data_IF_619491853833
#
_entry.id   IF_619491853833
#
_cell.length_a   1.000
_cell.length_b   1.000
_cell.length_c   1.000
_cell.angle_alpha   90.00
_cell.angle_beta   90.00
_cell.angle_gamma   90.00
#
_symmetry.space_group_name_H-M   'P 1'
#
loop_
_entity.id
_entity.type
_entity.pdbx_description
1 polymer ?
#
# COMPACT_ATOMS: atom_id res chain seq x y z
N UNK A 1 1.35 32.79 10.05
CA UNK A 1 1.32 31.27 9.50
C UNK A 1 2.40 30.11 9.22
N UNK A 2 3.62 30.68 9.24
CA UNK A 2 4.85 30.02 9.51
C UNK A 2 5.12 28.95 10.75
N UNK A 3 4.26 28.85 11.89
CA UNK A 3 4.79 28.12 13.01
C UNK A 3 3.45 27.47 12.96
N UNK A 4 2.60 26.83 12.21
CA UNK A 4 1.45 26.65 11.80
C UNK A 4 2.08 25.29 10.76
N UNK A 5 2.99 25.47 10.01
CA UNK A 5 3.27 24.52 9.09
C UNK A 5 4.88 23.66 9.96
N UNK A 6 5.18 24.30 11.06
CA UNK A 6 6.27 24.21 11.09
C UNK A 6 5.80 22.58 11.92
N UNK A 7 4.92 22.45 12.56
CA UNK A 7 4.55 20.84 13.58
C UNK A 7 4.65 19.73 12.74
N UNK A 8 5.74 18.89 12.75
CA UNK A 8 5.22 17.36 11.39
C UNK A 8 4.14 16.55 11.95
N UNK A 9 3.18 16.64 13.46
CA UNK A 9 2.15 16.05 13.64
C UNK A 9 1.15 16.60 12.51
N UNK A 10 1.00 17.72 12.67
CA UNK A 10 0.36 18.42 12.34
C UNK A 10 -0.36 18.34 10.57
N UNK A 11 1.22 18.30 9.63
CA UNK A 11 1.35 17.84 8.20
C UNK A 11 0.55 16.43 7.99
N UNK A 12 1.10 15.50 8.83
CA UNK A 12 1.07 14.18 8.82
C UNK A 12 -0.43 13.89 9.32
N UNK A 13 -0.88 14.55 10.08
CA UNK A 13 -2.10 14.32 10.53
C UNK A 13 -3.16 15.39 9.13
N UNK A 14 -3.30 15.91 8.61
CA UNK A 14 -3.85 16.77 7.36
C UNK A 14 -3.55 15.33 6.18
N UNK A 15 -2.58 15.25 5.32
CA UNK A 15 -2.20 13.98 4.56
C UNK A 15 -3.17 12.86 4.66
N UNK A 16 -2.95 12.19 6.09
CA UNK A 16 -3.64 11.24 6.49
C UNK A 16 -5.26 11.32 6.86
N UNK A 17 -5.78 12.69 6.89
CA UNK A 17 -6.77 13.20 7.37
C UNK A 17 -7.65 13.46 5.48
N UNK A 18 -7.00 14.18 4.88
CA UNK A 18 -7.48 14.36 3.69
C UNK A 18 -7.58 12.99 2.41
N UNK A 19 -6.57 12.20 2.54
CA UNK A 19 -6.43 10.58 2.01
C UNK A 19 -7.67 9.46 2.70
N UNK A 20 -8.31 9.47 3.96
CA UNK A 20 -9.14 8.80 4.47
C UNK A 20 -10.34 9.46 4.13
N UNK A 21 -10.68 10.79 4.02
CA UNK A 21 -11.57 11.96 3.53
C UNK A 21 -11.94 11.39 1.77
N UNK A 22 -11.11 11.16 1.10
CA UNK A 22 -10.80 11.11 -0.17
C UNK A 22 -11.09 9.51 -0.74
N UNK A 23 -10.80 8.54 0.45
CA UNK A 23 -11.13 7.24 0.04
C UNK A 23 -12.44 6.40 1.27
N UNK A 24 -12.82 7.30 1.92
CA UNK A 24 -13.70 6.55 3.33
C UNK A 24 -14.52 5.55 2.31
N UNK A 25 -15.49 5.64 0.87
CA UNK A 25 -16.41 4.98 0.27
C UNK A 25 -15.87 3.35 0.02
N UNK A 26 -14.18 3.37 -0.28
CA UNK A 26 -13.47 2.42 -0.34
C UNK A 26 -13.99 1.04 1.01
N UNK A 27 -14.35 1.34 1.71
CA UNK A 27 -14.64 0.28 3.57
C UNK A 27 -16.01 -0.24 2.61
N UNK A 28 -16.69 0.55 2.18
CA UNK A 28 -18.31 -0.27 1.50
C UNK A 28 -18.08 -1.02 -0.07
N UNK A 29 -17.37 -1.41 -0.28
CA UNK A 29 -16.61 -1.91 -1.29
C UNK A 29 -16.49 -3.26 -1.04
N UNK A 30 -16.92 -4.19 -2.56
CA UNK A 30 -17.07 -5.76 -2.72
C UNK A 30 -15.57 -6.13 -3.16
N UNK A 31 -15.19 -7.30 -3.25
CA UNK A 31 -14.44 -7.98 -4.45
C UNK A 31 -14.97 -7.74 -5.86
N UNK A 32 -13.76 -7.49 -7.02
CA UNK A 32 -13.86 -7.19 -8.52
C UNK A 32 -13.11 -7.97 -9.17
N UNK A 33 -13.37 -8.23 -10.21
CA UNK A 33 -12.55 -9.05 -11.21
C UNK A 33 -12.00 -9.89 -10.62
N UNK A 34 -10.43 -9.53 -10.88
CA UNK A 34 -9.29 -10.76 -10.77
C UNK A 34 -9.08 -10.88 -8.97
N UNK A 35 -9.77 -9.86 -8.01
CA UNK A 35 -10.09 -10.40 -6.91
C UNK A 35 -10.57 -11.99 -6.78
N UNK A 36 -11.49 -12.11 -7.48
CA UNK A 36 -12.19 -13.68 -7.46
C UNK A 36 -11.13 -14.77 -7.09
N UNK A 37 -10.49 -14.70 -8.16
CA UNK A 37 -9.53 -16.08 -8.76
C UNK A 37 -8.30 -16.14 -7.96
N UNK A 38 -8.03 -14.45 -7.86
CA UNK A 38 -6.64 -14.42 -6.92
C UNK A 38 -6.66 -14.41 -5.36
N UNK A 39 -8.23 -14.29 -4.61
CA UNK A 39 -8.13 -14.38 -3.51
C UNK A 39 -9.51 -15.57 -2.79
N UNK A 40 -10.67 -14.90 -3.80
CA UNK A 40 -11.99 -15.63 -2.82
C UNK A 40 -11.67 -17.31 -3.50
N UNK A 41 -11.20 -17.19 -4.55
CA UNK A 41 -11.30 -19.10 -5.06
C UNK A 41 -9.96 -19.76 -4.88
N UNK A 42 -8.70 -19.16 -4.50
CA UNK A 42 -7.38 -19.38 -4.28
C UNK A 42 -7.46 -20.19 -2.73
N UNK A 43 -7.40 -21.53 -2.93
CA UNK A 43 -7.42 -21.96 -2.31
C UNK A 43 -5.93 -22.18 -1.03
N UNK A 44 -4.88 -21.41 -1.59
CA UNK A 44 -3.52 -21.36 -0.98
C UNK A 44 -3.72 -20.54 -0.09
N UNK A 45 -4.47 -19.42 -0.26
CA UNK A 45 -4.11 -18.43 0.97
C UNK A 45 -4.92 -19.02 2.45
N UNK A 46 -5.49 -19.76 2.32
CA UNK A 46 -6.79 -20.12 3.33
C UNK A 46 -5.46 -21.04 4.83
N UNK A 47 -4.34 -20.64 4.77
CA UNK A 47 -3.66 -21.42 5.52
C UNK A 47 -1.96 -20.92 5.91
N UNK A 48 -1.58 -19.98 6.31
CA UNK A 48 -0.40 -19.55 6.75
C UNK A 48 0.67 -20.52 6.28
N UNK A 49 0.81 -21.98 7.01
CA UNK A 49 1.69 -22.73 6.72
C UNK A 49 1.95 -22.97 4.82
N UNK A 50 0.99 -22.38 3.79
CA UNK A 50 1.10 -22.24 2.66
C UNK A 50 2.53 -21.18 2.09
N UNK A 51 2.91 -20.22 3.03
CA UNK A 51 3.73 -19.09 3.09
C UNK A 51 4.96 -19.70 2.31
N UNK A 52 5.79 -20.59 2.28
CA UNK A 52 7.09 -20.94 2.08
C UNK A 52 6.67 -21.07 0.47
N UNK A 53 5.46 -21.97 0.36
CA UNK A 53 5.13 -22.71 -1.32
C UNK A 53 4.90 -21.22 -2.22
N UNK A 54 4.78 -19.95 -1.83
CA UNK A 54 4.30 -18.64 -2.76
C UNK A 54 6.01 -18.30 -2.72
N UNK A 55 6.90 -18.60 -2.70
CA UNK A 55 8.03 -18.17 -2.76
C UNK A 55 8.94 -19.33 -3.92
N UNK A 56 8.17 -20.46 -3.93
CA UNK A 56 9.00 -21.48 -4.83
C UNK A 56 7.74 -22.11 -6.10
N UNK A 57 6.50 -21.51 -5.66
CA UNK A 57 5.64 -21.90 -6.72
C UNK A 57 4.08 -20.89 -7.61
N UNK A 58 5.10 -20.51 -8.48
CA UNK A 58 4.10 -19.31 -9.01
C UNK A 58 2.31 -20.01 -9.92
N UNK A 59 2.16 -21.15 -9.24
CA UNK A 59 0.93 -21.64 -9.47
C UNK A 59 0.02 -21.14 -7.89
N UNK A 60 0.73 -21.09 -7.12
CA UNK A 60 -0.32 -20.50 -5.90
C UNK A 60 -0.84 -19.18 -5.91
N UNK A 61 -1.03 -18.15 -6.77
CA UNK A 61 -1.36 -17.11 -7.39
C UNK A 61 -2.56 -16.71 -7.29
N UNK A 62 -3.81 -18.40 -7.75
CA UNK A 62 -4.55 -18.07 -8.20
C UNK A 62 -5.06 -19.65 -8.15
N UNK A 63 -6.86 -19.68 -7.87
CA UNK A 63 -7.50 -21.14 -8.03
C UNK A 63 -7.31 -21.31 -9.85
N UNK A 64 -7.22 -20.53 -10.49
CA UNK A 64 -7.49 -20.74 -11.89
C UNK A 64 -5.33 -21.19 -12.25
N UNK A 65 -5.37 -22.45 -13.09
CA UNK A 65 -4.32 -23.10 -13.50
C UNK A 65 -3.21 -22.03 -14.39
N UNK A 66 -4.39 -21.07 -15.42
CA UNK A 66 -3.93 -20.33 -16.14
C UNK A 66 -3.21 -19.30 -15.83
N UNK A 67 -3.63 -18.51 -14.79
CA UNK A 67 -3.62 -17.26 -14.41
C UNK A 67 -1.73 -17.61 -13.28
N UNK A 68 -0.85 -18.04 -13.33
CA UNK A 68 0.06 -17.97 -13.09
C UNK A 68 1.05 -17.06 -12.76
N UNK A 69 1.26 -16.28 -11.53
CA UNK A 69 1.87 -15.36 -11.42
C UNK A 69 3.15 -15.69 -10.14
N UNK A 70 4.21 -14.53 -10.59
CA UNK A 70 5.53 -14.95 -9.36
C UNK A 70 5.02 -13.28 -7.99
N UNK A 71 4.48 -13.59 -7.20
CA UNK A 71 3.91 -12.37 -6.51
C UNK A 71 4.36 -12.88 -4.36
N UNK A 72 5.22 -13.83 -4.16
CA UNK A 72 5.07 -13.98 -3.21
C UNK A 72 5.13 -13.56 -1.78
N UNK A 73 5.72 -12.30 -1.78
CA UNK A 73 4.85 -11.20 -0.84
C UNK A 73 3.44 -10.28 -1.20
N UNK A 74 2.70 -10.29 -2.14
CA UNK A 74 0.94 -9.93 -2.42
C UNK A 74 0.26 -11.32 -1.86
N UNK A 75 0.94 -12.48 -1.78
CA UNK A 75 0.13 -13.47 -1.22
C UNK A 75 0.56 -13.75 -0.22
N UNK A 76 2.06 -13.14 0.56
CA UNK A 76 1.85 -13.42 2.00
C UNK A 76 0.96 -12.42 2.64
N UNK A 77 1.01 -11.47 2.01
CA UNK A 77 -0.11 -10.03 2.82
C UNK A 77 -1.92 -10.55 2.54
N UNK A 78 -1.90 -11.61 1.62
CA UNK A 78 -3.40 -11.68 1.44
C UNK A 78 -3.36 -12.86 2.65
N UNK A 79 -2.96 -13.96 2.68
CA UNK A 79 -2.85 -15.15 3.68
C UNK A 79 -3.07 -14.42 4.96
N UNK A 80 -2.19 -13.58 5.17
CA UNK A 80 -2.13 -12.61 6.63
C UNK A 80 -4.04 -12.16 6.70
N UNK A 81 -3.88 -11.30 5.30
CA UNK A 81 -5.63 -11.02 5.64
C UNK A 81 -6.65 -11.96 5.70
N UNK A 82 -6.29 -12.92 5.47
CA UNK A 82 -7.37 -13.82 5.48
C UNK A 82 -7.46 -14.59 6.38
N UNK A 83 -6.12 -14.69 6.69
CA UNK A 83 -6.29 -15.34 8.38
C UNK A 83 -6.62 -14.31 9.59
N UNK A 84 -7.03 -13.33 9.58
CA UNK A 84 -7.33 -12.26 10.34
C UNK A 84 -9.34 -11.61 9.75
N UNK A 85 -8.98 -11.72 8.96
CA UNK A 85 -10.18 -11.17 8.55
C UNK A 85 -11.60 -12.38 7.52
N UNK A 86 -10.98 -13.29 7.42
CA UNK A 86 -11.29 -14.32 5.86
C UNK A 86 -11.64 -13.79 4.86
N UNK A 87 -13.12 -13.97 4.49
CA UNK A 87 -13.29 -13.05 3.36
C UNK A 87 -14.38 -11.90 3.46
N UNK A 88 -14.00 -11.24 4.36
CA UNK A 88 -14.94 -9.83 5.36
C UNK A 88 -14.14 -8.76 4.16
N UNK A 89 -14.84 -7.82 2.95
CA UNK A 89 -14.11 -7.04 2.20
C UNK A 89 -13.65 -5.99 2.98
N UNK A 90 -14.14 -5.47 3.81
CA UNK A 90 -13.92 -4.42 5.08
C UNK A 90 -11.87 -4.22 5.12
N UNK A 91 -11.88 -5.51 5.57
CA UNK A 91 -10.53 -6.05 6.07
C UNK A 91 -9.46 -6.10 5.07
N UNK A 92 -10.04 -6.21 3.47
CA UNK A 92 -9.50 -6.40 2.64
C UNK A 92 -8.68 -4.99 2.14
N UNK A 93 -9.66 -3.91 1.96
CA UNK A 93 -9.77 -2.70 1.33
C UNK A 93 -8.95 -1.67 2.72
N UNK A 94 -9.63 -2.18 3.63
CA UNK A 94 -8.69 -1.62 5.12
C UNK A 94 -7.36 -1.84 4.51
N UNK A 95 -6.64 -2.70 4.57
CA UNK A 95 -5.03 -2.91 4.11
C UNK A 95 -4.87 -2.19 3.08
N UNK A 96 -5.34 -1.84 2.37
CA UNK A 96 -5.33 -1.15 0.82
C UNK A 96 -5.18 0.39 1.10
N UNK A 97 -6.48 0.92 1.59
CA UNK A 97 -6.20 2.10 1.84
C UNK A 97 -5.03 2.28 3.51
N UNK A 98 -4.48 1.51 3.95
CA UNK A 98 -3.67 1.93 5.32
C UNK A 98 -2.12 1.67 4.35
N UNK A 99 -1.97 0.85 3.45
CA UNK A 99 -0.60 0.71 2.40
C UNK A 99 -0.72 2.70 1.60
N UNK A 100 -2.10 2.73 1.14
CA UNK A 100 -1.77 3.94 0.51
C UNK A 100 -1.44 5.34 1.35
N UNK A 101 -2.06 5.43 2.66
CA UNK A 101 -1.28 6.51 3.71
C UNK A 101 -0.32 6.43 4.18
N UNK A 102 0.44 5.14 4.45
CA UNK A 102 1.62 4.68 4.41
C UNK A 102 2.68 5.52 3.55
N UNK A 103 2.22 5.15 2.23
CA UNK A 103 2.89 5.82 0.94
C UNK A 103 2.83 6.99 0.84
N UNK A 104 2.11 8.01 1.32
CA UNK A 104 1.74 9.15 1.26
C UNK A 104 2.74 10.05 2.21
N UNK A 105 2.57 9.09 3.40
CA UNK A 105 3.11 9.71 4.44
C UNK A 105 4.42 9.76 4.43
N UNK A 106 4.92 8.32 3.61
CA UNK A 106 6.29 8.41 3.87
C UNK A 106 7.11 9.17 2.55
N UNK A 107 6.02 9.70 1.29
CA UNK A 107 6.49 10.53 0.18
C UNK A 107 6.82 11.83 1.08
N UNK A 108 5.75 12.37 1.78
CA UNK A 108 6.09 13.45 2.75
C UNK A 108 7.23 13.43 3.45
N UNK A 109 7.32 12.19 4.21
CA UNK A 109 9.03 12.54 5.01
C UNK A 109 9.99 12.45 4.07
N UNK A 110 10.11 11.57 2.82
CA UNK A 110 11.49 11.75 1.97
C UNK A 110 11.44 13.01 1.74
N UNK A 111 10.46 13.59 1.18
CA UNK A 111 10.74 14.52 0.33
C UNK A 111 12.31 16.03 0.68
N UNK A 112 11.91 15.94 2.00
CA UNK A 112 12.96 17.03 2.07
C UNK A 112 14.49 16.30 2.53
N UNK A 113 14.76 15.58 2.27
CA UNK A 113 16.06 14.90 2.17
C UNK A 113 16.62 14.81 1.19
N UNK A 114 15.77 14.42 -0.22
CA UNK A 114 15.73 14.91 -1.53
C UNK A 114 15.80 16.14 -1.68
N UNK A 115 15.86 17.44 -1.31
CA UNK A 115 16.65 18.84 -1.56
C UNK A 115 15.08 19.18 -1.36
N UNK A 116 13.82 19.28 -0.80
CA UNK A 116 12.67 19.17 -1.27
C UNK A 116 12.69 20.40 -0.02
N UNK A 117 12.04 21.93 -0.46
CA UNK A 117 11.35 22.63 0.60
C UNK A 117 10.36 21.77 1.52
N UNK A 118 10.01 21.83 3.23
CA UNK A 118 8.75 21.40 3.43
C UNK A 118 7.46 21.45 3.11
N UNK A 119 7.12 22.85 2.48
CA UNK A 119 5.90 23.23 1.87
C UNK A 119 5.79 22.13 0.77
N UNK A 120 6.83 22.12 -0.25
CA UNK A 120 6.98 20.93 -1.30
C UNK A 120 6.70 19.74 -0.98
N UNK A 121 6.81 19.38 0.28
CA UNK A 121 6.71 18.25 0.52
C UNK A 121 5.52 17.45 1.09
N UNK A 122 5.02 18.77 1.50
CA UNK A 122 3.38 18.75 1.77
C UNK A 122 2.36 18.64 0.86
N UNK A 123 2.37 19.67 -0.24
CA UNK A 123 2.06 19.53 -0.92
C UNK A 123 1.48 18.43 -1.54
N UNK A 124 2.96 17.89 -2.26
CA UNK A 124 3.22 16.31 -2.78
C UNK A 124 2.84 15.14 -2.06
N UNK A 125 3.07 15.03 -0.62
CA UNK A 125 2.18 14.15 -0.05
C UNK A 125 0.39 14.29 -0.46
N UNK A 126 0.05 15.71 0.23
CA UNK A 126 -1.33 15.92 -0.13
C UNK A 126 -1.97 15.36 -1.18
N UNK A 127 -0.94 15.63 -2.62
CA UNK A 127 -1.57 15.36 -4.43
C UNK A 127 -1.39 14.06 -4.28
N UNK A 128 -0.71 13.18 -3.39
CA UNK A 128 -0.33 11.68 -3.64
C UNK A 128 -1.78 11.03 -2.62
N UNK A 129 -2.17 11.55 -1.91
CA UNK A 129 -3.02 10.80 -0.53
C UNK A 129 -4.36 10.83 -1.30
N UNK A 130 -4.50 11.79 -2.34
CA UNK A 130 -5.68 12.55 -2.61
C UNK A 130 -6.38 12.55 -4.30
N UNK A 131 -5.22 12.11 -4.88
CA UNK A 131 -5.44 11.90 -6.58
C UNK A 131 -6.06 10.81 -6.87
N UNK A 132 -6.97 11.66 -7.66
CA UNK A 132 -7.98 10.43 -8.40
C UNK A 132 -7.11 9.04 -9.05
N UNK A 133 -5.93 9.11 -9.75
CA UNK A 133 -5.71 7.99 -10.18
C UNK A 133 -4.92 6.92 -9.60
N UNK A 134 -5.13 6.99 -7.95
CA UNK A 134 -4.85 6.05 -6.67
C UNK A 134 -5.99 5.41 -7.09
N UNK A 135 -7.13 5.61 -7.13
CA UNK A 135 -8.62 5.36 -7.11
C UNK A 135 -8.57 3.48 -7.15
N UNK A 136 -7.69 3.04 -8.38
CA UNK A 136 -7.58 1.68 -8.77
C UNK A 136 -6.31 1.11 -7.85
N UNK A 137 -5.79 1.61 -7.33
CA UNK A 137 -5.00 0.82 -6.49
C UNK A 137 -5.24 0.94 -5.23
N UNK A 138 -6.01 1.57 -4.53
CA UNK A 138 -6.86 1.55 -2.98
C UNK A 138 -8.59 0.60 -3.76
N UNK A 139 -9.18 0.81 -3.87
CA UNK A 139 -10.41 0.32 -4.27
C UNK A 139 -10.29 -1.08 -4.82
N UNK A 140 -9.25 -1.74 -5.49
CA UNK A 140 -9.12 -2.95 -5.97
C UNK A 140 -8.10 -3.93 -5.38
N UNK A 141 -8.43 -4.59 -4.36
CA UNK A 141 -7.77 -5.17 -4.10
C UNK A 141 -6.43 -5.79 -5.03
N UNK A 142 -6.52 -6.90 -5.76
CA UNK A 142 -5.48 -7.10 -6.64
C UNK A 142 -4.45 -6.07 -7.04
N UNK A 143 -4.85 -4.54 -7.13
CA UNK A 143 -3.83 -3.42 -7.13
C UNK A 143 -2.96 -3.48 -5.71
N UNK A 144 -3.03 -4.32 -4.66
CA UNK A 144 -1.96 -4.10 -3.54
C UNK A 144 -0.75 -4.37 -4.05
N UNK A 145 -0.35 -5.21 -5.22
CA UNK A 145 0.91 -5.19 -5.86
C UNK A 145 1.76 -3.42 -5.85
N UNK A 146 0.59 -3.02 -6.85
CA UNK A 146 1.56 -1.44 -6.77
C UNK A 146 1.98 -1.02 -5.33
N UNK A 147 0.70 -1.12 -4.61
CA UNK A 147 1.16 0.14 -3.27
C UNK A 147 1.69 -0.68 -2.78
N UNK A 148 2.57 -1.84 -2.35
CA UNK A 148 3.61 -2.42 -1.80
C UNK A 148 4.91 -2.02 -2.76
N UNK A 149 4.35 -2.40 -4.04
CA UNK A 149 5.71 -1.88 -4.62
C UNK A 149 6.29 -0.20 -4.55
N UNK A 150 5.59 0.32 -4.40
CA UNK A 150 5.49 1.85 -4.30
C UNK A 150 6.32 2.09 -2.89
N UNK A 151 5.96 1.38 -1.95
CA UNK A 151 6.06 1.43 -0.33
C UNK A 151 7.33 0.76 -0.40
N UNK A 152 7.86 -0.34 -0.95
CA UNK A 152 9.27 -0.56 -1.09
C UNK A 152 10.40 0.32 -1.89
N UNK A 153 9.93 1.00 -3.00
CA UNK A 153 10.55 1.97 -3.35
C UNK A 153 11.30 3.12 -3.09
N UNK A 154 9.97 3.82 -2.26
CA UNK A 154 10.24 4.68 -1.07
C UNK A 154 11.05 4.47 -0.18
N UNK A 155 11.15 3.27 0.66
CA UNK A 155 11.44 2.73 1.54
C UNK A 155 13.33 2.32 0.80
N UNK A 156 13.72 1.79 0.02
CA UNK A 156 14.82 2.26 -0.76
C UNK A 156 15.41 3.35 -0.97
N UNK A 157 14.68 4.30 -1.71
CA UNK A 157 15.06 5.83 -1.61
C UNK A 157 15.66 6.29 -0.29
N UNK A 158 14.83 5.98 0.70
CA UNK A 158 15.11 6.34 2.09
C UNK A 158 16.71 5.97 2.55
N UNK A 159 16.64 4.11 2.65
CA UNK A 159 17.95 3.72 2.74
C UNK A 159 19.49 4.50 2.26
N UNK A 160 18.64 4.47 0.59
CA UNK A 160 20.24 5.25 0.10
C UNK A 160 20.18 6.74 -0.02
N UNK A 161 19.60 7.45 0.38
CA UNK A 161 19.70 8.51 0.98
C UNK A 161 20.77 8.82 2.44
N UNK A 162 20.01 7.97 3.38
CA UNK A 162 20.93 7.42 4.47
C UNK A 162 22.36 7.55 4.02
N UNK A 163 22.53 6.07 3.63
CA UNK A 163 23.95 5.44 2.80
C UNK A 163 24.78 6.84 2.31
N UNK A 164 24.61 7.72 1.66
CA UNK A 164 24.83 8.73 0.90
C UNK A 164 25.56 9.67 2.18
N UNK A 165 24.40 10.35 2.52
CA UNK A 165 24.90 11.43 3.41
C UNK A 165 25.51 11.10 4.91
N UNK A 166 25.97 9.26 5.34
CA UNK A 166 27.00 9.41 6.10
C UNK A 166 28.38 9.02 5.35
N UNK A 167 28.31 9.39 4.10
CA UNK A 167 29.80 9.65 3.96
C UNK A 167 30.22 11.15 3.51
N UNK A 168 29.53 11.88 3.70
CA UNK A 168 29.78 13.60 3.82
C UNK A 168 30.47 14.14 5.27
#
# INVERSE_FOLDING_TARGET
MDRIVASRGWALALILGCGLLAFHNVLDHSFHYDDDHSIRENPHLRSLANVPRFFIDPGAFSGMPEARMYRPLLLTTYALNYAIAGYAPLGWHLVNLLLHLANAALLWWLAPGLGASRRVALVAGLIFAVHPIMSESVNYVSSRSSLLATLFLLLACKGLGSALGERE
#
